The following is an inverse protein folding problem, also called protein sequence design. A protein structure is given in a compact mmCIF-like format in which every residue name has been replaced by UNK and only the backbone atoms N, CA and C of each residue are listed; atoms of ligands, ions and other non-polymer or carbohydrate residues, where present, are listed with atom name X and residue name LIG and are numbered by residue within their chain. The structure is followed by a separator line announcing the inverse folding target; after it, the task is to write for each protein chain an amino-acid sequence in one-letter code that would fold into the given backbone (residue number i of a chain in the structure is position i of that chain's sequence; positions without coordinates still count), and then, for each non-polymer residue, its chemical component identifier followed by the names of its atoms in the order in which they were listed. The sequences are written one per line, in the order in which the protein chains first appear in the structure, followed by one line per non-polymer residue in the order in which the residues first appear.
data_IF_275109289858
#
_entry.id   IF_275109289858
#
_cell.length_a   1.000
_cell.length_b   1.000
_cell.length_c   1.000
_cell.angle_alpha   90.00
_cell.angle_beta   90.00
_cell.angle_gamma   90.00
#
_symmetry.space_group_name_H-M   'P 1'
#
loop_
_entity.id
_entity.type
_entity.pdbx_description
1 polymer ?
#
# COMPACT_ATOMS: atom_id res chain seq x y z
N UNK A 1 -53.56 -40.02 -24.28
CA UNK A 1 -52.71 -38.08 -24.18
C UNK A 1 -52.58 -37.52 -23.91
N UNK A 2 -52.56 -37.73 -22.41
CA UNK A 2 -51.78 -36.69 -21.22
C UNK A 2 -50.50 -36.55 -21.13
N UNK A 3 -50.01 -37.27 -21.32
CA UNK A 3 -48.39 -37.05 -21.02
C UNK A 3 -47.69 -36.49 -22.41
N UNK A 4 -48.16 -36.33 -23.34
CA UNK A 4 -47.32 -35.53 -24.50
C UNK A 4 -47.12 -34.02 -24.20
N UNK A 5 -48.41 -33.68 -23.70
CA UNK A 5 -48.56 -32.33 -23.62
C UNK A 5 -48.16 -31.92 -21.90
N UNK A 6 -47.53 -33.06 -21.33
CA UNK A 6 -47.10 -32.11 -20.33
C UNK A 6 -45.53 -32.26 -20.41
N UNK A 7 -44.83 -33.20 -21.16
CA UNK A 7 -43.00 -33.25 -21.61
C UNK A 7 -42.78 -31.59 -22.35
N UNK A 8 -43.82 -31.00 -22.92
CA UNK A 8 -44.06 -29.88 -23.78
C UNK A 8 -43.68 -28.72 -23.04
N UNK A 9 -44.76 -28.56 -21.89
CA UNK A 9 -44.46 -27.40 -21.12
C UNK A 9 -43.10 -27.54 -19.84
N UNK A 10 -42.73 -28.73 -19.61
CA UNK A 10 -41.43 -29.18 -19.06
C UNK A 10 -40.25 -28.36 -19.79
N UNK A 11 -40.57 -28.83 -21.17
CA UNK A 11 -39.07 -28.56 -21.89
C UNK A 11 -38.63 -27.22 -22.34
N UNK A 12 -39.98 -26.04 -22.33
CA UNK A 12 -40.30 -24.45 -22.53
C UNK A 12 -39.64 -24.31 -20.86
N UNK A 13 -39.90 -24.63 -20.03
CA UNK A 13 -39.43 -24.12 -18.83
C UNK A 13 -38.05 -24.31 -18.67
N UNK A 14 -37.52 -25.28 -19.33
CA UNK A 14 -36.15 -25.35 -19.41
C UNK A 14 -35.25 -24.64 -19.92
N UNK A 15 -36.18 -24.17 -21.43
CA UNK A 15 -35.36 -23.53 -22.58
C UNK A 15 -35.20 -22.18 -21.84
N UNK A 16 -36.36 -21.46 -21.09
CA UNK A 16 -36.44 -20.62 -20.11
C UNK A 16 -35.69 -20.33 -19.16
N UNK A 17 -34.86 -21.25 -18.46
CA UNK A 17 -34.24 -21.49 -17.63
C UNK A 17 -32.89 -20.97 -17.85
N UNK A 18 -32.52 -21.64 -18.96
CA UNK A 18 -31.24 -21.34 -19.87
C UNK A 18 -30.69 -20.03 -20.35
N UNK A 19 -32.00 -19.76 -21.03
CA UNK A 19 -31.85 -18.05 -21.62
C UNK A 19 -31.67 -17.01 -20.48
N UNK A 20 -32.39 -17.12 -19.50
CA UNK A 20 -32.29 -16.60 -18.06
C UNK A 20 -31.35 -16.89 -17.46
N UNK A 21 -30.12 -17.82 -17.34
CA UNK A 21 -28.87 -18.14 -17.16
C UNK A 21 -28.13 -17.77 -17.67
N UNK A 22 -27.84 -17.84 -19.33
CA UNK A 22 -27.25 -17.13 -20.21
C UNK A 22 -27.09 -15.55 -20.00
N UNK A 23 -28.37 -15.10 -20.20
CA UNK A 23 -28.45 -13.14 -19.90
C UNK A 23 -27.84 -13.02 -18.67
N UNK A 24 -28.30 -13.78 -17.48
CA UNK A 24 -27.86 -12.59 -16.35
C UNK A 24 -26.11 -13.43 -16.32
N UNK A 25 -25.59 -14.28 -16.89
CA UNK A 25 -24.19 -14.51 -16.99
C UNK A 25 -23.61 -13.24 -18.03
N UNK A 26 -24.13 -13.09 -18.93
CA UNK A 26 -23.64 -11.95 -19.56
C UNK A 26 -23.64 -10.65 -19.07
N UNK A 27 -24.70 -10.00 -18.11
CA UNK A 27 -25.03 -8.85 -17.57
C UNK A 27 -23.82 -8.80 -16.32
N UNK A 28 -23.42 -10.02 -15.54
CA UNK A 28 -23.01 -10.07 -14.06
C UNK A 28 -21.15 -9.98 -14.61
N UNK A 29 -20.96 -10.37 -16.38
CA UNK A 29 -19.58 -10.49 -16.62
C UNK A 29 -19.38 -8.79 -16.91
N UNK A 30 -19.95 -8.35 -17.35
CA UNK A 30 -19.36 -6.91 -17.48
C UNK A 30 -19.12 -6.03 -16.28
N UNK A 31 -20.18 -5.83 -15.59
CA UNK A 31 -20.24 -5.71 -14.18
C UNK A 31 -19.29 -6.30 -13.82
N UNK A 32 -18.61 -7.24 -13.14
CA UNK A 32 -17.73 -7.40 -12.32
C UNK A 32 -16.48 -7.09 -13.07
N UNK A 33 -16.09 -6.86 -14.40
CA UNK A 33 -14.86 -6.49 -15.25
C UNK A 33 -14.72 -4.80 -14.58
N UNK A 34 -15.80 -4.33 -14.92
CA UNK A 34 -15.86 -2.45 -14.12
C UNK A 34 -15.62 -2.58 -13.01
N UNK A 35 -15.79 -2.77 -11.98
CA UNK A 35 -15.76 -3.53 -10.64
C UNK A 35 -14.27 -3.63 -10.35
N UNK A 36 -13.77 -4.62 -11.18
CA UNK A 36 -12.17 -4.65 -10.94
C UNK A 36 -10.90 -3.60 -11.46
N UNK A 37 -11.50 -3.10 -12.23
CA UNK A 37 -10.69 -1.85 -13.12
C UNK A 37 -11.18 -0.36 -11.80
N UNK A 38 -12.40 -0.40 -11.05
CA UNK A 38 -12.78 0.64 -10.26
C UNK A 38 -11.65 0.36 -8.86
N UNK A 39 -11.90 -0.60 -8.63
CA UNK A 39 -10.87 -1.52 -7.21
C UNK A 39 -9.33 -0.72 -7.46
N UNK A 40 -8.74 -0.99 -8.46
CA UNK A 40 -7.18 -1.07 -8.96
C UNK A 40 -7.28 0.70 -8.59
N UNK A 41 -7.91 1.76 -9.22
CA UNK A 41 -7.59 2.91 -9.27
C UNK A 41 -8.21 3.88 -8.00
N UNK A 42 -9.01 2.98 -6.65
CA UNK A 42 -9.41 3.30 -5.44
C UNK A 42 -8.14 3.52 -4.68
N UNK A 43 -7.33 1.97 -4.92
CA UNK A 43 -6.31 1.58 -3.95
C UNK A 43 -4.94 2.31 -4.40
N UNK A 44 -4.90 3.42 -5.57
CA UNK A 44 -3.98 4.03 -6.35
C UNK A 44 -3.73 5.62 -5.56
N UNK A 45 -4.93 5.90 -5.21
CA UNK A 45 -4.74 7.02 -4.30
C UNK A 45 -5.14 7.11 -2.99
N UNK A 46 -5.07 5.41 -2.13
CA UNK A 46 -4.91 5.17 -1.15
C UNK A 46 -3.27 5.23 -0.48
N UNK A 47 -2.39 6.64 -1.08
CA UNK A 47 -1.00 6.79 -0.21
C UNK A 47 -1.73 7.47 1.15
N UNK A 48 -1.10 7.14 2.05
CA UNK A 48 -1.09 7.49 3.61
C UNK A 48 -0.64 8.65 3.82
N UNK A 49 -2.19 10.14 3.55
CA UNK A 49 -1.54 11.11 3.72
C UNK A 49 -1.21 11.14 5.06
N UNK A 50 0.43 11.27 5.17
CA UNK A 50 0.58 10.97 6.79
C UNK A 50 0.77 12.47 7.26
N UNK A 51 -0.02 12.97 7.77
CA UNK A 51 -0.71 13.82 8.24
C UNK A 51 0.35 13.76 9.74
N UNK A 52 1.40 15.19 9.73
CA UNK A 52 2.40 14.80 10.78
C UNK A 52 1.41 15.32 12.34
N UNK A 53 1.22 13.56 12.69
CA UNK A 53 0.97 13.70 14.13
C UNK A 53 1.24 14.69 15.04
N UNK A 54 0.58 15.98 15.39
CA UNK A 54 1.04 16.45 16.43
C UNK A 54 1.11 15.77 17.82
N UNK A 55 2.26 15.70 18.29
CA UNK A 55 2.33 14.36 19.54
C UNK A 55 1.94 15.15 20.52
N UNK A 56 0.73 15.55 21.02
CA UNK A 56 0.55 15.50 22.72
C UNK A 56 -0.40 14.45 23.20
N UNK A 57 0.67 13.25 23.50
CA UNK A 57 0.34 12.30 24.33
C UNK A 57 1.46 11.72 24.54
N UNK A 58 1.53 11.30 26.06
CA UNK A 58 2.34 10.87 26.59
C UNK A 58 2.42 9.45 26.98
N UNK A 59 2.55 8.62 26.02
CA UNK A 59 3.06 7.14 25.87
C UNK A 59 4.96 7.55 25.46
N UNK A 60 5.58 8.31 26.24
CA UNK A 60 6.54 8.81 25.38
C UNK A 60 7.77 7.89 25.89
N UNK A 61 8.50 7.67 24.54
CA UNK A 61 10.30 7.63 24.36
C UNK A 61 10.39 6.84 23.08
N UNK A 62 9.35 6.01 22.14
CA UNK A 62 10.07 5.33 21.20
C UNK A 62 9.13 5.47 19.72
N UNK A 63 8.56 6.43 19.29
CA UNK A 63 7.73 6.56 18.39
C UNK A 63 8.53 7.92 17.42
N UNK A 64 9.55 8.47 17.87
CA UNK A 64 10.05 9.65 17.28
C UNK A 64 11.01 9.63 16.12
N UNK A 65 10.71 10.34 15.48
CA UNK A 65 12.10 9.75 14.10
C UNK A 65 13.47 10.86 13.88
N UNK A 66 14.48 10.69 14.60
CA UNK A 66 15.46 11.07 14.65
C UNK A 66 16.19 11.42 13.66
N UNK A 67 16.34 12.95 13.33
CA UNK A 67 17.11 13.36 11.98
C UNK A 67 18.49 12.39 12.03
N UNK A 68 19.10 12.32 11.01
CA UNK A 68 20.43 11.48 11.29
C UNK A 68 21.20 11.95 10.27
N UNK A 69 20.67 12.82 8.68
CA UNK A 69 21.24 13.94 7.74
C UNK A 69 19.94 14.84 7.54
N UNK A 70 20.69 16.48 7.57
CA UNK A 70 20.02 17.15 6.72
C UNK A 70 20.63 17.86 6.12
N UNK A 71 19.75 18.20 4.54
CA UNK A 71 20.73 19.09 3.35
C UNK A 71 22.00 18.59 3.27
N UNK A 72 22.39 17.20 3.58
CA UNK A 72 23.35 16.42 2.85
C UNK A 72 24.56 16.54 3.76
N UNK A 73 24.44 16.93 5.18
CA UNK A 73 24.80 16.77 6.09
C UNK A 73 24.96 15.80 7.28
N UNK A 74 25.32 15.40 8.11
CA UNK A 74 25.46 14.20 9.07
C UNK A 74 24.74 15.16 10.60
N UNK A 75 23.83 14.97 10.82
CA UNK A 75 23.67 15.48 12.54
C UNK A 75 23.52 14.83 13.42
N UNK A 76 24.80 15.10 13.86
CA UNK A 76 25.37 14.33 15.12
C UNK A 76 24.94 14.60 16.48
N UNK A 77 23.98 16.04 16.80
CA UNK A 77 22.90 15.23 17.81
C UNK A 77 22.31 13.83 17.84
N UNK A 78 21.48 13.59 16.20
CA UNK A 78 20.54 12.80 16.16
C UNK A 78 21.57 11.47 16.37
N UNK A 79 22.97 11.28 15.77
CA UNK A 79 23.55 9.93 15.94
C UNK A 79 24.09 10.16 17.50
N UNK A 80 24.13 10.60 18.61
CA UNK A 80 24.44 11.10 19.56
C UNK A 80 23.33 10.51 20.43
N UNK A 81 22.13 11.03 19.92
CA UNK A 81 20.49 9.96 20.74
C UNK A 81 20.73 9.08 20.23
N UNK A 82 20.88 8.11 19.18
CA UNK A 82 20.91 7.23 18.97
C UNK A 82 22.15 5.86 19.49
N UNK A 83 23.49 6.69 19.62
CA UNK A 83 24.21 6.11 20.28
C UNK A 83 24.82 5.62 19.19
N UNK A 84 25.11 6.47 17.96
CA UNK A 84 25.80 5.75 16.76
C UNK A 84 26.70 6.66 16.21
N UNK A 85 27.44 5.92 15.16
CA UNK A 85 29.02 7.18 14.69
C UNK A 85 28.59 7.27 13.01
N UNK A 86 29.50 7.99 12.88
CA UNK A 86 29.06 8.64 11.80
C UNK A 86 29.74 7.20 10.73
N UNK A 87 30.70 6.86 10.89
CA UNK A 87 30.83 5.42 10.06
C UNK A 87 29.69 4.53 9.82
N UNK A 88 29.28 3.70 10.99
CA UNK A 88 27.79 2.92 11.18
C UNK A 88 26.98 4.00 9.89
N UNK A 89 26.38 5.51 9.93
CA UNK A 89 25.27 5.69 8.89
C UNK A 89 26.15 5.42 7.84
N UNK A 90 27.71 5.50 7.44
CA UNK A 90 27.87 5.42 6.10
C UNK A 90 28.32 3.98 5.76
N UNK A 91 28.07 3.05 6.11
CA UNK A 91 28.07 1.37 6.18
C UNK A 91 26.72 1.96 5.76
N UNK A 92 26.12 1.92 6.61
CA UNK A 92 24.10 1.49 6.85
C UNK A 92 23.57 2.31 5.04
N UNK A 93 24.11 3.87 4.49
CA UNK A 93 23.36 4.03 4.00
C UNK A 93 24.02 3.23 1.96
N UNK A 94 24.95 2.95 2.24
CA UNK A 94 25.84 2.02 0.97
C UNK A 94 24.88 1.11 0.96
N UNK A 95 24.34 0.26 2.01
CA UNK A 95 23.53 -1.15 1.95
C UNK A 95 22.28 -0.41 1.27
N UNK A 96 21.58 0.77 1.43
CA UNK A 96 20.79 0.91 0.44
C UNK A 96 21.30 2.09 -0.97
N UNK A 97 22.32 1.15 -1.12
CA UNK A 97 22.86 2.31 -2.30
C UNK A 97 23.61 3.42 -2.35
N UNK A 98 23.66 4.07 -1.01
CA UNK A 98 23.67 5.48 -1.29
C UNK A 98 25.47 5.38 -1.51
N UNK A 99 26.63 6.13 -2.39
CA UNK A 99 27.58 6.18 -2.47
C UNK A 99 28.33 6.61 -1.02
N UNK A 100 27.57 8.50 -0.88
CA UNK A 100 28.21 9.78 -0.74
C UNK A 100 26.69 9.75 0.27
N UNK A 101 26.95 10.72 1.10
CA UNK A 101 25.99 11.29 2.15
C UNK A 101 25.39 12.73 1.56
N UNK A 102 26.05 13.07 0.57
CA UNK A 102 25.54 13.96 -0.30
C UNK A 102 24.91 13.51 -1.13
N UNK A 103 24.43 12.70 -1.48
CA UNK A 103 23.17 12.14 -2.44
C UNK A 103 21.89 12.56 -1.63
N UNK A 104 21.73 12.64 -0.04
CA UNK A 104 20.47 12.43 0.41
C UNK A 104 20.43 13.56 0.94
N UNK A 105 18.83 14.24 0.53
CA UNK A 105 18.23 15.44 1.13
C UNK A 105 18.37 15.91 2.83
N UNK A 106 17.48 14.26 3.22
CA UNK A 106 17.15 14.10 4.70
C UNK A 106 17.29 12.39 5.14
N UNK A 107 17.65 12.33 5.65
CA UNK A 107 17.48 10.68 6.85
C UNK A 107 16.89 10.96 8.02
N UNK A 108 16.25 10.15 8.47
CA UNK A 108 15.84 10.03 10.12
C UNK A 108 15.61 8.34 9.84
N UNK A 109 15.35 8.42 11.11
CA UNK A 109 16.19 6.65 12.23
C UNK A 109 14.27 6.88 13.04
N UNK A 110 13.50 6.12 13.12
CA UNK A 110 12.47 5.84 13.74
C UNK A 110 12.95 4.47 15.04
N UNK A 111 12.16 4.25 16.02
CA UNK A 111 12.50 3.20 16.78
C UNK A 111 12.50 1.65 15.73
N UNK A 112 13.26 0.57 16.25
CA UNK A 112 13.66 -0.07 15.11
C UNK A 112 13.73 -0.09 14.09
N UNK A 113 15.21 0.93 14.07
CA UNK A 113 15.84 0.78 12.80
C UNK A 113 15.02 0.95 11.95
N UNK A 114 14.23 1.53 11.77
CA UNK A 114 13.16 1.88 10.55
C UNK A 114 13.93 3.10 10.25
N UNK A 115 14.50 3.12 8.86
CA UNK A 115 14.93 4.54 7.90
C UNK A 115 13.93 4.63 6.95
N UNK A 116 13.85 6.82 7.25
CA UNK A 116 13.31 7.30 5.98
C UNK A 116 14.33 7.84 5.55
N UNK A 117 14.63 7.73 4.30
CA UNK A 117 15.76 8.14 3.29
C UNK A 117 15.18 9.04 1.85
N UNK A 118 15.42 10.44 1.81
CA UNK A 118 14.97 11.29 0.68
C UNK A 118 16.39 11.61 -0.29
N UNK A 119 16.24 11.41 -1.15
CA UNK A 119 17.48 11.67 -2.10
C UNK A 119 17.51 13.23 -2.42
N UNK A 120 18.35 13.56 -3.22
CA UNK A 120 18.05 14.76 -3.88
C UNK A 120 17.62 14.03 -5.66
#
# INVERSE_FOLDING_TARGET
MVSRLLSLSVQASQIVFVIIKVIKGSLLYGTLLVMRKIRKIGNRLNYPVRRPELLTDNKGKSQRAIPVIVDGKVYRNGLAELERTELWLRQHIKAFGFNDIKQISYCSIRAKDRFFIDPY
#
